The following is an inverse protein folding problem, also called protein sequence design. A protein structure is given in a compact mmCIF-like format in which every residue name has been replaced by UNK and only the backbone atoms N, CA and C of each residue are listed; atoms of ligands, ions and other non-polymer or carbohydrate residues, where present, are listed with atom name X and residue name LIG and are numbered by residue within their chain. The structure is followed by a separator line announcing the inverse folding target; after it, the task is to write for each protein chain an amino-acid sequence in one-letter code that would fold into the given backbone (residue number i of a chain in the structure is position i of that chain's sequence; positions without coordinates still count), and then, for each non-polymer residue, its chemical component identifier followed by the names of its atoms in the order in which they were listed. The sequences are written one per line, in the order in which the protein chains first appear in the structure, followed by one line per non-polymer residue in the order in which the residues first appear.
data_IF_431920955362
#
_entry.id   IF_431920955362
#
_cell.length_a   1.000
_cell.length_b   1.000
_cell.length_c   1.000
_cell.angle_alpha   90.00
_cell.angle_beta   90.00
_cell.angle_gamma   90.00
#
_symmetry.space_group_name_H-M   'P 1'
#
loop_
_entity.id
_entity.type
_entity.pdbx_description
1 polymer ?
#
# COMPACT_ATOMS: atom_id res chain seq x y z
N UNK A 1 10.01 -2.47 11.78
CA UNK A 1 9.36 -3.42 12.41
C UNK A 1 9.04 -4.05 11.26
N UNK A 2 8.33 -3.28 10.19
CA UNK A 2 7.39 -3.86 8.99
C UNK A 2 8.11 -4.08 7.89
N UNK A 3 9.36 -3.31 7.73
CA UNK A 3 10.03 -3.47 7.12
C UNK A 3 11.12 -5.36 7.10
N UNK A 4 11.30 -5.21 8.46
CA UNK A 4 11.94 -6.39 8.95
C UNK A 4 10.72 -7.78 8.64
N UNK A 5 9.78 -7.56 9.12
CA UNK A 5 9.38 -8.86 9.24
C UNK A 5 8.12 -8.94 8.33
N UNK A 6 7.27 -7.78 8.00
CA UNK A 6 6.00 -8.07 6.86
C UNK A 6 7.17 -8.42 5.37
N UNK A 7 8.13 -7.71 5.25
CA UNK A 7 8.96 -7.47 3.84
C UNK A 7 10.31 -7.50 3.83
N UNK A 8 11.22 -8.10 4.46
CA UNK A 8 12.31 -8.33 4.68
C UNK A 8 13.39 -7.87 4.17
N UNK A 9 13.19 -6.75 4.44
CA UNK A 9 14.42 -5.49 3.98
C UNK A 9 15.12 -5.19 4.75
N UNK A 10 15.60 -4.39 4.22
CA UNK A 10 16.62 -2.90 5.09
C UNK A 10 15.68 -2.30 6.39
N UNK A 11 16.21 -2.32 7.34
CA UNK A 11 15.29 -1.77 8.49
C UNK A 11 16.48 -1.03 9.67
N UNK A 12 15.97 -0.01 9.95
CA UNK A 12 16.33 0.44 11.41
C UNK A 12 16.13 -0.02 12.55
N UNK A 13 15.78 -1.18 12.99
CA UNK A 13 15.15 -1.63 14.11
C UNK A 13 16.62 -1.43 15.21
N UNK A 14 16.20 -0.52 16.48
CA UNK A 14 17.52 -0.37 17.29
C UNK A 14 17.29 -1.56 18.18
N UNK A 15 16.79 -2.42 18.67
CA UNK A 15 15.78 -3.29 19.54
C UNK A 15 15.96 -4.50 19.31
N UNK A 16 16.49 -5.54 20.43
CA UNK A 16 16.37 -7.00 20.49
C UNK A 16 15.12 -7.14 20.97
N UNK A 17 14.81 -8.48 20.41
CA UNK A 17 13.37 -9.46 21.04
C UNK A 17 13.39 -10.07 22.51
N UNK A 18 14.95 -10.54 22.74
CA UNK A 18 15.27 -11.39 23.55
C UNK A 18 15.21 -11.20 25.20
N UNK A 19 14.58 -9.44 25.32
CA UNK A 19 14.33 -8.99 26.70
C UNK A 19 13.10 -8.61 26.73
N UNK A 20 12.14 -8.67 25.35
CA UNK A 20 10.87 -7.94 25.61
C UNK A 20 9.61 -8.74 26.24
N UNK A 21 8.63 -8.32 26.87
CA UNK A 21 7.77 -8.84 27.28
C UNK A 21 6.92 -9.85 26.25
N UNK A 22 6.84 -10.52 27.20
CA UNK A 22 5.43 -12.33 25.93
C UNK A 22 4.08 -11.93 26.28
N UNK A 23 3.86 -12.10 25.16
CA UNK A 23 2.17 -11.97 25.49
C UNK A 23 1.80 -13.49 25.93
N UNK A 24 0.38 -13.51 26.48
CA UNK A 24 0.24 -14.84 27.44
C UNK A 24 -1.02 -15.33 26.57
N UNK A 25 -0.88 -14.70 25.75
CA UNK A 25 -2.48 -15.49 25.50
C UNK A 25 -2.51 -16.38 23.80
N UNK A 26 -1.24 -15.88 23.37
CA UNK A 26 -0.51 -15.98 21.73
C UNK A 26 0.82 -17.09 22.53
N UNK A 27 1.03 -18.57 21.47
CA UNK A 27 1.98 -18.81 21.26
C UNK A 27 2.84 -18.50 20.57
N UNK A 28 4.40 -18.03 21.14
CA UNK A 28 5.59 -17.06 21.20
C UNK A 28 6.29 -18.13 19.88
N UNK A 29 6.76 -17.61 19.00
CA UNK A 29 7.93 -18.28 18.20
C UNK A 29 8.87 -17.77 17.29
N UNK A 30 10.11 -17.91 17.08
CA UNK A 30 11.02 -17.46 16.80
C UNK A 30 10.03 -16.16 15.24
N UNK A 31 10.71 -15.24 15.53
CA UNK A 31 10.25 -14.09 14.30
C UNK A 31 10.58 -14.18 12.96
N UNK A 32 9.67 -14.47 12.28
CA UNK A 32 9.82 -14.50 10.95
C UNK A 32 9.71 -13.23 9.93
N UNK A 33 10.97 -12.82 9.20
CA UNK A 33 11.13 -12.05 8.26
C UNK A 33 10.73 -12.68 6.95
N UNK A 34 10.40 -11.52 5.96
CA UNK A 34 9.76 -11.14 4.78
C UNK A 34 8.45 -12.58 4.79
N UNK A 35 7.52 -11.99 5.50
CA UNK A 35 6.42 -13.37 5.15
C UNK A 35 5.17 -12.89 4.09
N UNK A 36 5.38 -11.80 3.69
CA UNK A 36 4.64 -11.27 1.94
C UNK A 36 5.79 -11.93 0.87
N UNK A 37 4.76 -13.42 0.40
CA UNK A 37 5.27 -13.60 -1.08
C UNK A 37 5.77 -13.00 -2.59
N UNK A 38 4.24 -11.98 -2.64
CA UNK A 38 4.29 -10.97 -3.01
C UNK A 38 3.96 -9.79 -3.04
N UNK A 39 4.72 -8.42 -3.16
CA UNK A 39 3.67 -7.39 -2.96
C UNK A 39 3.76 -6.26 -4.08
N UNK A 40 2.61 -6.40 -4.70
CA UNK A 40 1.91 -5.64 -6.00
C UNK A 40 1.52 -4.10 -5.35
N UNK A 41 1.81 -3.18 -5.83
CA UNK A 41 1.23 -1.66 -5.66
C UNK A 41 0.61 -1.06 -6.64
N UNK A 42 -0.11 -0.26 -6.88
CA UNK A 42 -0.78 0.57 -7.46
C UNK A 42 -0.44 1.96 -7.16
N UNK A 43 0.21 2.52 -7.90
CA UNK A 43 -0.02 4.09 -7.18
C UNK A 43 0.45 4.67 -8.99
N UNK A 44 0.33 6.07 -8.79
CA UNK A 44 0.35 7.27 -10.11
C UNK A 44 1.83 7.76 -9.52
N UNK A 45 2.67 7.74 -8.76
CA UNK A 45 3.76 8.26 -8.40
C UNK A 45 4.43 7.30 -7.69
N UNK A 46 6.24 7.14 -7.56
CA UNK A 46 6.69 5.92 -7.06
C UNK A 46 6.95 6.61 -5.29
N UNK A 47 6.08 5.94 -4.50
CA UNK A 47 5.96 6.13 -3.06
C UNK A 47 6.80 5.43 -2.77
N UNK A 48 7.08 5.52 -1.47
CA UNK A 48 8.07 4.35 -0.68
C UNK A 48 7.48 2.99 -0.81
N UNK A 49 6.08 2.80 -1.25
CA UNK A 49 5.90 1.08 -0.64
C UNK A 49 5.92 0.90 -2.25
N UNK A 50 5.65 1.64 -3.19
CA UNK A 50 6.53 1.38 -4.51
C UNK A 50 7.74 0.75 -4.96
N UNK A 51 8.92 1.93 -4.24
CA UNK A 51 10.43 1.47 -3.80
C UNK A 51 10.58 0.49 -3.53
N UNK A 52 9.59 -0.30 -2.52
CA UNK A 52 9.75 -1.71 -2.22
C UNK A 52 8.91 -2.56 -2.31
N UNK A 53 8.22 -2.74 -3.59
CA UNK A 53 7.11 -3.09 -4.34
C UNK A 53 7.91 -3.95 -4.92
N UNK A 54 7.06 -5.42 -5.43
CA UNK A 54 7.96 -6.38 -6.21
C UNK A 54 7.21 -5.81 -7.49
N UNK A 55 5.95 -5.76 -7.70
CA UNK A 55 5.19 -5.51 -8.67
C UNK A 55 4.87 -3.90 -8.89
N UNK A 56 4.58 -2.83 -9.47
CA UNK A 56 4.09 -1.26 -9.61
C UNK A 56 3.51 -1.23 -10.94
N UNK A 57 2.04 -1.41 -10.43
CA UNK A 57 1.35 -0.80 -11.61
C UNK A 57 0.78 0.42 -11.97
N UNK A 58 0.95 1.41 -13.26
CA UNK A 58 0.54 3.00 -13.22
C UNK A 58 -1.43 2.90 -12.88
N UNK A 59 -1.70 3.97 -11.81
CA UNK A 59 -2.95 4.19 -11.98
C UNK A 59 -3.02 5.57 -12.47
N UNK A 60 -4.40 5.45 -12.69
CA UNK A 60 -4.65 6.96 -13.00
C UNK A 60 -4.94 7.74 -12.02
N UNK A 61 -4.31 9.26 -12.38
CA UNK A 61 -4.28 10.23 -11.70
C UNK A 61 -6.27 10.52 -10.85
N UNK A 62 -6.50 11.43 -10.06
CA UNK A 62 -8.09 12.02 -9.92
C UNK A 62 -8.46 12.99 -11.38
N UNK A 63 -7.61 13.49 -11.96
CA UNK A 63 -8.17 13.54 -13.41
C UNK A 63 -8.48 12.75 -14.60
N UNK A 64 -8.24 11.84 -14.29
CA UNK A 64 -8.13 10.91 -15.16
C UNK A 64 -9.06 9.71 -15.04
N UNK A 65 -9.99 9.61 -13.94
CA UNK A 65 -10.35 8.63 -14.00
C UNK A 65 -12.20 9.34 -13.31
N UNK A 66 -12.95 8.29 -13.45
CA UNK A 66 -14.69 8.60 -13.08
C UNK A 66 -14.56 7.64 -11.73
N UNK A 67 -15.37 8.05 -10.44
CA UNK A 67 -15.29 8.08 -9.19
C UNK A 67 -16.18 8.85 -8.16
N UNK A 68 -16.61 8.61 -6.98
CA UNK A 68 -17.35 9.27 -6.22
C UNK A 68 -16.77 9.35 -4.84
N UNK A 69 -17.04 10.98 -4.37
CA UNK A 69 -15.80 11.53 -2.98
C UNK A 69 -17.33 11.80 -2.14
N UNK A 70 -17.08 11.51 -0.85
CA UNK A 70 -17.56 12.32 0.64
C UNK A 70 -16.56 12.36 1.64
N UNK A 71 -17.48 13.42 2.35
CA UNK A 71 -16.20 13.85 4.08
C UNK A 71 -17.04 13.55 5.14
N UNK A 72 -17.07 13.39 6.10
CA UNK A 72 -17.95 13.57 7.39
C UNK A 72 -17.83 14.95 7.77
N UNK A 73 -17.01 15.73 7.23
CA UNK A 73 -16.92 16.98 7.35
C UNK A 73 -18.51 18.27 6.66
N UNK A 74 -18.99 17.35 5.75
CA UNK A 74 -20.36 18.16 5.26
C UNK A 74 -20.89 16.94 4.40
N UNK A 75 -22.37 17.26 4.13
CA UNK A 75 -23.27 16.07 3.98
C UNK A 75 -22.94 16.10 2.24
N UNK A 76 -22.46 17.12 1.29
CA UNK A 76 -22.72 16.77 -0.32
C UNK A 76 -21.42 16.02 -0.76
N UNK A 77 -22.34 15.43 -1.83
CA UNK A 77 -21.23 13.87 -2.77
C UNK A 77 -20.87 14.54 -4.09
N UNK A 78 -19.64 14.36 -3.92
CA UNK A 78 -18.81 14.85 -5.72
C UNK A 78 -18.44 14.01 -6.11
N UNK A 79 -18.55 13.97 -7.52
CA UNK A 79 -17.71 13.30 -8.63
C UNK A 79 -16.14 13.55 -8.82
N UNK A 80 -15.24 12.67 -8.80
CA UNK A 80 -14.02 12.69 -9.67
C UNK A 80 -14.55 12.35 -11.65
N UNK A 81 -13.96 13.03 -12.05
CA UNK A 81 -14.34 13.19 -13.34
C UNK A 81 -12.99 13.15 -14.48
N UNK A 82 -12.93 12.40 -15.09
CA UNK A 82 -11.95 12.16 -16.34
C UNK A 82 -12.27 13.75 -17.57
N UNK A 83 -10.71 14.65 -16.85
CA UNK A 83 -10.65 15.72 -17.45
C UNK A 83 -9.98 15.65 -18.55
N UNK A 84 -8.90 14.56 -19.04
CA UNK A 84 -8.09 13.97 -19.99
C UNK A 84 -8.06 12.54 -19.81
N UNK A 85 -7.95 11.58 -20.64
CA UNK A 85 -7.62 9.88 -21.01
C UNK A 85 -6.35 9.95 -19.77
N UNK A 86 -6.56 8.49 -19.33
CA UNK A 86 -4.96 8.03 -18.41
C UNK A 86 -3.71 7.97 -19.59
N UNK A 87 -3.05 8.87 -19.18
CA UNK A 87 -1.42 9.09 -19.63
C UNK A 87 -0.98 7.61 -19.43
N UNK A 88 -0.33 7.98 -20.54
CA UNK A 88 0.72 6.63 -20.97
C UNK A 88 -0.22 5.30 -20.71
N UNK A 89 0.43 3.83 -20.05
CA UNK A 89 0.01 3.09 -19.83
C UNK A 89 -0.85 3.07 -18.55
N UNK A 90 -1.17 3.99 -18.16
CA UNK A 90 -2.03 4.27 -16.76
C UNK A 90 -3.48 3.88 -16.96
N UNK A 91 -4.12 2.85 -16.14
CA UNK A 91 -5.65 2.63 -16.03
C UNK A 91 -6.22 2.77 -14.36
N UNK A 92 -7.33 3.42 -14.53
CA UNK A 92 -8.39 3.47 -13.20
C UNK A 92 -7.85 1.75 -12.39
N UNK A 93 -7.84 2.71 -11.14
CA UNK A 93 -7.73 1.26 -9.99
C UNK A 93 -9.19 0.24 -10.68
N UNK A 94 -10.14 0.54 -11.45
CA UNK A 94 -11.06 -0.10 -11.56
C UNK A 94 -10.71 -1.40 -12.64
N UNK A 95 -10.26 -0.56 -13.87
CA UNK A 95 -9.84 -0.96 -15.07
C UNK A 95 -8.72 -2.07 -14.64
N UNK A 96 -7.57 -1.68 -13.96
CA UNK A 96 -6.54 -3.08 -13.32
C UNK A 96 -6.86 -4.00 -12.52
N UNK A 97 -8.12 -4.03 -11.79
CA UNK A 97 -8.51 -5.77 -10.95
C UNK A 97 -9.49 -5.63 -12.15
N UNK A 98 -10.24 -5.62 -12.91
CA UNK A 98 -11.27 -5.84 -13.84
C UNK A 98 -10.44 -7.22 -14.43
#
# INVERSE_FOLDING_TARGET
YFLKYLLGTQNALMSDEDHCIKPRDVKVRPAVEGKLDLLVVLDFRMSTTCLYGDIVLPTATWYEKDDLNTSDMHPFIHPLSEAVQPLWQSKSDWEIYK
#
